data_IF_614351849278
#
_entry.id   IF_614351849278
#
_cell.length_a   1.000
_cell.length_b   1.000
_cell.length_c   1.000
_cell.angle_alpha   90.00
_cell.angle_beta   90.00
_cell.angle_gamma   90.00
#
_symmetry.space_group_name_H-M   'P 1'
#
loop_
_entity.id
_entity.type
_entity.pdbx_description
1 polymer ?
#
# COMPACT_ATOMS: atom_id res chain seq x y z
N UNK A 1 9.25 3.08 -13.65
CA UNK A 1 8.70 4.73 -13.28
C UNK A 1 10.08 5.19 -11.86
N UNK A 2 10.32 6.31 -11.73
CA UNK A 2 11.40 5.97 -10.18
C UNK A 2 11.38 6.31 -9.49
N UNK A 3 9.87 5.69 -8.95
CA UNK A 3 9.13 5.36 -7.58
C UNK A 3 9.49 3.85 -7.23
N UNK A 4 9.37 3.32 -8.42
CA UNK A 4 9.88 1.22 -8.75
C UNK A 4 11.36 1.55 -8.21
N UNK A 5 11.89 2.40 -8.50
CA UNK A 5 13.57 2.54 -8.69
C UNK A 5 14.10 2.01 -6.89
N UNK A 6 13.09 2.94 -6.08
CA UNK A 6 13.74 3.45 -5.02
C UNK A 6 12.98 2.51 -4.06
N UNK A 7 11.88 2.27 -4.14
CA UNK A 7 11.37 1.01 -3.61
C UNK A 7 12.30 -0.04 -3.47
N UNK A 8 11.96 -0.40 -5.21
CA UNK A 8 13.09 -1.65 -5.45
C UNK A 8 14.63 -1.70 -4.44
N UNK A 9 15.41 -0.85 -4.25
CA UNK A 9 16.25 -0.54 -3.32
C UNK A 9 16.27 -0.98 -2.01
N UNK A 10 15.00 -0.11 -1.34
CA UNK A 10 14.61 -0.55 0.07
C UNK A 10 14.06 -2.26 0.31
N UNK A 11 13.82 -2.41 -1.08
CA UNK A 11 13.03 -4.07 -0.74
C UNK A 11 13.71 -4.74 -0.50
N UNK A 12 15.13 -5.09 -1.90
CA UNK A 12 15.86 -5.60 -1.35
C UNK A 12 16.95 -5.76 -0.37
N UNK A 13 16.67 -4.80 0.36
CA UNK A 13 17.03 -4.93 1.68
C UNK A 13 17.13 -5.38 3.02
N UNK A 14 15.05 -5.47 2.73
CA UNK A 14 14.49 -6.09 3.50
C UNK A 14 14.08 -7.69 3.01
N UNK A 15 14.60 -7.80 2.06
CA UNK A 15 14.73 -9.22 1.78
C UNK A 15 13.07 -9.44 1.17
N UNK A 16 12.55 -8.49 0.76
CA UNK A 16 11.23 -8.62 -0.32
C UNK A 16 11.52 -8.35 -1.97
N UNK A 17 10.73 -9.62 -2.70
CA UNK A 17 10.55 -9.24 -4.04
C UNK A 17 10.76 -8.63 -4.99
N UNK A 18 12.10 -7.93 -5.83
CA UNK A 18 11.75 -6.58 -6.48
C UNK A 18 10.72 -7.01 -7.51
N UNK A 19 10.24 -8.56 -7.91
CA UNK A 19 9.00 -8.08 -8.58
C UNK A 19 7.59 -7.71 -7.89
N UNK A 20 7.23 -8.04 -6.58
CA UNK A 20 6.32 -7.30 -6.38
C UNK A 20 6.32 -5.89 -5.94
N UNK A 21 7.64 -4.95 -5.72
CA UNK A 21 8.20 -3.85 -5.69
C UNK A 21 7.75 -3.40 -6.49
N UNK A 22 6.79 -3.40 -7.89
CA UNK A 22 6.61 -2.88 -9.05
C UNK A 22 5.06 -2.53 -8.66
N UNK A 23 3.82 -3.83 -8.05
CA UNK A 23 2.77 -3.76 -7.32
C UNK A 23 2.58 -2.79 -6.13
N UNK A 24 3.35 -2.89 -5.35
CA UNK A 24 4.11 -2.04 -4.11
C UNK A 24 3.45 -0.49 -3.98
N UNK A 25 4.41 -0.13 -5.24
CA UNK A 25 4.97 0.69 -5.90
C UNK A 25 3.68 2.10 -6.52
N UNK A 26 2.78 1.07 -6.93
CA UNK A 26 1.90 0.92 -8.19
C UNK A 26 0.13 0.91 -6.83
N UNK A 27 0.47 0.56 -6.06
CA UNK A 27 -0.55 0.61 -4.83
C UNK A 27 -0.68 1.89 -3.86
N UNK A 28 0.75 2.41 -3.51
CA UNK A 28 0.88 3.78 -2.63
C UNK A 28 0.87 4.86 -3.39
N UNK A 29 1.18 4.62 -4.94
CA UNK A 29 0.59 5.65 -5.78
C UNK A 29 -0.63 6.02 -6.23
N UNK A 30 -1.68 4.97 -6.05
CA UNK A 30 -2.86 4.61 -5.96
C UNK A 30 -3.79 5.20 -4.74
N UNK A 31 -2.94 5.05 -3.44
CA UNK A 31 -3.68 5.17 -2.08
C UNK A 31 -3.47 6.77 -2.12
N UNK A 32 -2.00 7.10 -2.77
CA UNK A 32 -1.89 8.86 -2.21
C UNK A 32 -2.55 9.68 -3.10
N UNK A 33 -2.55 9.37 -4.41
CA UNK A 33 -3.44 9.90 -5.54
C UNK A 33 -5.01 9.48 -5.39
N UNK A 34 -5.48 9.14 -4.79
CA UNK A 34 -6.60 9.10 -4.17
C UNK A 34 -7.36 9.89 -3.37
N UNK A 35 -5.87 10.04 -2.48
CA UNK A 35 -6.65 10.37 -0.76
C UNK A 35 -6.32 11.84 -1.22
N UNK A 36 -5.41 12.26 -1.99
CA UNK A 36 -5.27 13.84 -2.25
C UNK A 36 -6.36 14.20 -3.39
N UNK A 37 -6.67 13.21 -4.04
CA UNK A 37 -8.34 14.09 -5.09
C UNK A 37 -9.31 13.84 -4.17
N UNK A 38 -9.51 13.12 -2.91
CA UNK A 38 -10.72 12.86 -2.09
C UNK A 38 -10.15 14.74 -1.15
N UNK A 39 -9.37 14.83 -0.86
CA UNK A 39 -8.93 15.92 0.23
C UNK A 39 -9.08 17.12 -0.78
N UNK A 40 -8.85 17.39 -2.29
CA UNK A 40 -9.23 18.57 -2.98
C UNK A 40 -10.34 18.86 -2.57
N UNK A 41 -11.37 18.20 -2.79
CA UNK A 41 -13.10 18.36 -2.51
C UNK A 41 -13.49 18.65 -0.57
N UNK A 42 -12.77 18.20 -0.09
CA UNK A 42 -13.37 17.68 1.51
C UNK A 42 -12.96 19.03 1.92
N UNK A 43 -11.40 19.61 1.51
CA UNK A 43 -10.72 20.49 2.30
C UNK A 43 -10.31 20.31 3.89
N UNK A 44 -10.74 19.94 4.86
CA UNK A 44 -10.55 19.27 6.06
C UNK A 44 -9.90 17.82 6.58
N UNK A 45 -9.35 18.18 7.15
CA UNK A 45 -8.03 18.13 8.14
C UNK A 45 -6.82 18.90 6.74
N UNK A 46 -6.04 19.97 7.24
CA UNK A 46 -5.39 21.08 6.78
C UNK A 46 -4.61 19.58 6.36
N UNK A 47 -4.41 20.23 4.80
CA UNK A 47 -3.34 18.98 4.23
C UNK A 47 -2.19 18.49 4.73
N UNK A 48 -1.24 19.41 5.19
CA UNK A 48 -0.35 19.15 6.41
C UNK A 48 -0.72 17.82 7.38
N UNK A 49 -1.84 18.10 7.97
CA UNK A 49 -2.55 16.74 9.05
C UNK A 49 -2.31 14.84 8.10
N UNK A 50 -3.19 15.32 6.46
CA UNK A 50 -3.03 14.37 5.77
C UNK A 50 -1.96 13.88 5.72
N UNK A 51 -1.09 14.86 4.80
CA UNK A 51 0.43 14.33 4.19
C UNK A 51 1.16 13.33 5.65
N UNK A 52 1.09 14.03 6.65
CA UNK A 52 1.64 13.55 7.95
C UNK A 52 0.69 12.19 8.10
N UNK A 53 -0.21 11.61 7.99
CA UNK A 53 -0.65 10.75 8.21
C UNK A 53 -0.85 9.36 6.71
N UNK A 54 -0.33 9.64 5.77
CA UNK A 54 -0.08 8.94 4.57
C UNK A 54 1.17 8.83 5.01
N UNK A 55 2.23 9.60 5.36
CA UNK A 55 3.42 9.24 5.43
C UNK A 55 3.36 8.36 6.56
N UNK A 56 2.72 8.51 7.50
CA UNK A 56 3.28 7.18 8.86
C UNK A 56 2.54 6.04 8.32
N UNK A 57 1.29 6.17 7.99
CA UNK A 57 0.85 5.27 7.27
C UNK A 57 1.70 4.30 6.30
N UNK A 58 1.90 4.63 5.52
CA UNK A 58 3.03 4.06 4.66
C UNK A 58 4.40 3.44 5.20
N UNK A 59 4.95 3.88 5.99
CA UNK A 59 6.55 4.03 6.62
C UNK A 59 6.13 2.97 7.64
N UNK A 60 5.26 2.96 8.65
CA UNK A 60 4.76 1.64 9.74
C UNK A 60 4.53 0.38 8.99
N UNK A 61 3.42 0.74 7.81
CA UNK A 61 2.99 -0.07 6.67
C UNK A 61 4.08 -1.17 6.26
N UNK A 62 5.10 -0.20 5.74
CA UNK A 62 6.03 -0.92 4.96
C UNK A 62 6.95 -2.05 5.91
N UNK A 63 7.35 -1.23 7.09
CA UNK A 63 8.02 -1.75 8.01
C UNK A 63 7.16 -3.06 8.74
N UNK A 64 5.81 -3.23 9.41
CA UNK A 64 5.25 -4.69 9.03
C UNK A 64 5.45 -5.37 8.24
N UNK A 65 5.49 -5.80 6.81
CA UNK A 65 5.29 -6.64 5.91
C UNK A 65 5.80 -7.80 6.11
N UNK A 66 5.08 -9.30 5.74
CA UNK A 66 6.10 -10.38 5.36
C UNK A 66 6.47 -10.74 4.48
N UNK A 67 7.08 -11.04 4.49
CA UNK A 67 7.73 -11.83 2.96
C UNK A 67 6.89 -13.00 1.73
N UNK A 68 6.47 -13.39 2.47
CA UNK A 68 4.80 -14.03 2.10
C UNK A 68 3.50 -13.75 2.58
N UNK A 69 2.93 -12.80 2.26
CA UNK A 69 1.62 -12.07 2.87
C UNK A 69 0.64 -13.21 1.82
N UNK A 70 -0.23 -14.01 2.70
CA UNK A 70 -1.53 -14.35 2.31
C UNK A 70 -2.58 -13.82 3.73
N UNK A 71 -3.72 -14.10 2.49
CA UNK A 71 -5.07 -13.73 2.82
C UNK A 71 -5.47 -14.75 4.02
N UNK A 72 -5.85 -14.35 5.06
CA UNK A 72 -6.80 -15.19 6.10
C UNK A 72 -7.73 -15.98 5.91
N UNK A 73 -7.57 -16.97 6.72
CA UNK A 73 -8.43 -18.52 6.65
C UNK A 73 -9.84 -18.10 6.18
N UNK A 74 -10.06 -17.13 6.92
CA UNK A 74 -11.65 -16.58 7.15
C UNK A 74 -11.95 -15.92 5.70
N UNK A 75 -11.36 -15.00 5.48
CA UNK A 75 -11.30 -14.60 3.62
C UNK A 75 -11.28 -15.54 3.05
N UNK A 76 -10.28 -16.24 3.00
CA UNK A 76 -10.19 -17.95 1.93
C UNK A 76 -11.89 -18.46 1.81
N UNK A 77 -12.35 -18.77 2.76
CA UNK A 77 -13.14 -19.44 3.11
C UNK A 77 -14.70 -18.82 2.27
N UNK A 78 -14.81 -17.30 2.36
CA UNK A 78 -16.01 -16.40 2.00
C UNK A 78 -15.41 -15.97 1.24
N UNK A 79 -14.37 -15.92 0.03
CA UNK A 79 -13.82 -15.66 -1.04
C UNK A 79 -14.25 -17.39 -2.06
N UNK A 80 -14.15 -18.76 -1.70
CA UNK A 80 -14.62 -19.96 -1.69
C UNK A 80 -16.20 -20.15 -2.25
N UNK A 81 -17.01 -19.80 -1.33
CA UNK A 81 -18.36 -19.45 -0.98
C UNK A 81 -18.94 -18.68 -2.26
N UNK A 82 -17.82 -17.30 -2.36
CA UNK A 82 -18.22 -16.55 -3.22
C UNK A 82 -18.27 -16.94 -5.02
N UNK A 83 -17.79 -17.72 -4.74
CA UNK A 83 -17.02 -18.07 -5.92
C UNK A 83 -17.95 -19.01 -6.62
N UNK A 84 -18.92 -20.21 -5.25
CA UNK A 84 -19.89 -21.16 -6.00
C UNK A 84 -20.85 -20.82 -6.26
N UNK A 85 -21.55 -19.30 -6.77
CA UNK A 85 -22.85 -18.97 -6.99
C UNK A 85 -22.26 -17.95 -8.06
#
# INVERSE_FOLDING_TARGET
>A
GQVSHILGNSFERQGLDPHVAILYGQALVGMVSMTAQWWLDEREPAKEVVAAHIVNLCWNGLAGMSSTPTLSDEVQEQLRLAGEK
#
